data_IF_360261498797
#
_entry.id   IF_360261498797
#
_cell.length_a   1.000
_cell.length_b   1.000
_cell.length_c   1.000
_cell.angle_alpha   90.00
_cell.angle_beta   90.00
_cell.angle_gamma   90.00
#
_symmetry.space_group_name_H-M   'P 1'
#
loop_
_entity.id
_entity.type
_entity.pdbx_description
1 polymer ?
#
# COMPACT_ATOMS: atom_id res chain seq x y z
N UNK A 1 -22.07 -9.66 0.77
CA UNK A 1 -22.68 -8.05 -0.47
C UNK A 1 -20.71 -7.85 -0.65
N UNK A 2 -20.30 -8.23 -1.46
CA UNK A 2 -19.75 -7.20 -2.19
C UNK A 2 -19.46 -6.02 -2.72
N UNK A 3 -19.14 -4.89 -2.07
CA UNK A 3 -19.49 -3.65 -2.46
C UNK A 3 -18.51 -3.47 -3.50
N UNK A 4 -19.00 -2.83 -4.73
CA UNK A 4 -18.47 -2.37 -5.44
C UNK A 4 -17.52 -1.72 -5.28
N UNK A 5 -16.24 -1.90 -5.82
CA UNK A 5 -14.97 -1.13 -5.60
C UNK A 5 -14.58 -0.03 -6.71
N UNK A 6 -15.63 0.28 -7.68
CA UNK A 6 -15.62 1.15 -8.89
C UNK A 6 -16.32 2.20 -8.23
N UNK A 7 -15.48 2.80 -7.82
CA UNK A 7 -16.09 4.29 -7.00
C UNK A 7 -16.02 5.68 -8.09
N UNK A 8 -16.79 6.48 -8.52
CA UNK A 8 -17.00 7.69 -9.06
C UNK A 8 -16.31 8.63 -8.59
N UNK A 9 -15.37 9.45 -9.40
CA UNK A 9 -14.50 10.99 -8.99
C UNK A 9 -15.86 11.66 -8.73
N UNK A 10 -16.55 12.38 -7.04
CA UNK A 10 -17.38 12.85 -6.86
C UNK A 10 -16.97 14.18 -6.75
N UNK A 11 -18.08 15.01 -6.92
CA UNK A 11 -17.67 16.85 -6.92
C UNK A 11 -17.22 16.97 -5.53
N UNK A 12 -17.36 16.18 -4.16
CA UNK A 12 -16.71 16.15 -3.06
C UNK A 12 -15.26 15.59 -2.77
N UNK A 13 -15.18 14.84 -3.28
CA UNK A 13 -13.63 14.59 -4.11
C UNK A 13 -12.77 15.34 -4.64
N UNK A 14 -13.49 16.13 -5.64
CA UNK A 14 -13.04 17.74 -6.42
C UNK A 14 -12.66 18.73 -5.58
N UNK A 15 -13.93 19.46 -4.30
CA UNK A 15 -13.73 19.94 -3.48
C UNK A 15 -12.43 19.75 -2.65
N UNK A 16 -12.87 18.42 -1.58
CA UNK A 16 -11.15 18.04 -0.79
C UNK A 16 -10.29 18.24 -1.69
N UNK A 17 -9.85 17.47 -2.89
CA UNK A 17 -8.59 17.75 -3.25
C UNK A 17 -7.90 19.33 -3.65
N UNK A 18 -9.30 20.39 -3.40
CA UNK A 18 -8.62 21.46 -4.03
C UNK A 18 -8.60 21.86 -2.29
N UNK A 19 -9.39 21.85 -1.70
CA UNK A 19 -9.30 22.75 -0.17
C UNK A 19 -8.50 22.17 0.76
N UNK A 20 -7.86 20.81 0.60
CA UNK A 20 -7.05 20.47 1.36
C UNK A 20 -5.79 19.80 1.02
N UNK A 21 -5.48 19.72 -0.26
CA UNK A 21 -3.89 19.72 -0.93
C UNK A 21 -3.85 20.85 -2.06
N UNK A 22 -4.95 21.66 -2.03
CA UNK A 22 -4.21 22.93 -2.74
C UNK A 22 -4.31 22.56 -4.81
N UNK A 23 -5.33 21.42 -5.01
CA UNK A 23 -5.34 20.46 -6.32
C UNK A 23 -5.83 21.20 -6.89
N UNK A 24 -6.33 22.26 -7.94
CA UNK A 24 -7.14 21.98 -9.09
C UNK A 24 -7.11 21.26 -10.20
N UNK A 25 -8.36 20.34 -10.36
CA UNK A 25 -8.03 19.57 -11.98
C UNK A 25 -8.35 20.60 -13.03
N UNK A 26 -7.10 20.59 -13.47
CA UNK A 26 -6.86 21.33 -15.02
C UNK A 26 -7.42 20.72 -16.10
N UNK A 27 -8.20 18.80 -15.94
CA UNK A 27 -9.01 18.41 -16.88
C UNK A 27 -9.55 17.41 -15.85
N UNK A 28 -10.82 16.80 -16.62
CA UNK A 28 -11.35 15.45 -16.02
C UNK A 28 -10.66 14.49 -15.42
N UNK A 29 -10.74 14.17 -14.07
CA UNK A 29 -10.29 12.82 -13.29
C UNK A 29 -10.22 11.48 -13.92
N UNK A 30 -8.87 10.95 -14.37
CA UNK A 30 -9.43 9.91 -15.31
C UNK A 30 -8.67 8.48 -14.56
N UNK A 31 -9.69 7.74 -14.63
CA UNK A 31 -9.59 6.16 -14.06
C UNK A 31 -8.37 5.49 -14.14
N UNK A 32 -7.85 5.02 -13.34
CA UNK A 32 -6.77 4.66 -13.36
C UNK A 32 -6.70 3.11 -13.40
N UNK A 33 -5.97 2.25 -13.81
CA UNK A 33 -6.82 0.52 -13.71
C UNK A 33 -5.81 0.04 -12.51
N UNK A 34 -6.38 -1.03 -11.49
CA UNK A 34 -5.79 -1.19 -10.41
C UNK A 34 -6.46 -0.66 -9.31
N UNK A 35 -6.06 -1.39 -7.68
CA UNK A 35 -6.54 -0.97 -6.72
C UNK A 35 -7.85 -2.12 -6.05
N UNK A 36 -7.20 -3.23 -5.79
CA UNK A 36 -8.23 -4.29 -5.63
C UNK A 36 -9.37 -3.75 -4.18
N UNK A 37 -8.93 -3.00 -3.49
CA UNK A 37 -9.56 -2.75 -2.29
C UNK A 37 -10.24 -0.91 -2.66
N UNK A 38 -9.41 -0.48 -3.15
CA UNK A 38 -9.20 1.33 -3.57
C UNK A 38 -9.56 1.45 -5.54
N UNK A 39 -10.24 2.85 -5.27
CA UNK A 39 -10.46 3.39 -6.84
C UNK A 39 -9.34 4.45 -6.91
N UNK A 40 -8.57 4.76 -7.89
CA UNK A 40 -7.47 5.37 -8.13
C UNK A 40 -8.05 5.76 -9.90
N UNK A 41 -7.36 7.25 -9.36
CA UNK A 41 -7.91 8.75 -10.41
C UNK A 41 -6.39 9.14 -10.60
N UNK A 42 -6.55 9.87 -11.82
CA UNK A 42 -4.80 10.87 -12.30
C UNK A 42 -5.68 12.10 -12.58
N UNK A 43 -5.32 13.25 -12.13
CA UNK A 43 -5.67 14.68 -11.45
C UNK A 43 -4.24 15.36 -12.37
N UNK A 44 -4.15 15.78 -13.02
CA UNK A 44 -3.05 16.20 -13.54
C UNK A 44 -1.65 15.52 -12.94
N UNK A 45 -0.75 16.08 -12.63
CA UNK A 45 0.18 15.01 -11.79
C UNK A 45 0.30 14.41 -10.31
N UNK A 46 -1.30 14.14 -10.54
CA UNK A 46 -1.37 13.11 -9.05
C UNK A 46 -2.33 11.98 -9.28
N UNK A 47 -2.16 11.31 -8.75
CA UNK A 47 -3.05 9.93 -8.19
C UNK A 47 -3.50 10.17 -7.02
N UNK A 48 -5.13 10.35 -7.06
CA UNK A 48 -6.16 10.10 -5.90
C UNK A 48 -6.75 9.27 -5.97
N UNK A 49 -6.36 8.36 -4.74
CA UNK A 49 -7.08 7.23 -3.98
C UNK A 49 -8.40 7.30 -2.93
N UNK A 50 -9.35 6.70 -3.41
CA UNK A 50 -10.81 6.68 -2.91
C UNK A 50 -10.30 5.18 -1.99
N UNK A 51 -10.68 5.02 -0.90
CA UNK A 51 -10.78 3.37 -0.01
C UNK A 51 -11.95 3.28 0.05
N UNK A 52 -12.31 1.90 0.52
CA UNK A 52 -13.68 1.54 1.10
C UNK A 52 -14.15 2.54 2.43
N UNK A 53 -15.36 2.47 2.88
CA UNK A 53 -15.84 2.96 4.38
C UNK A 53 -14.83 2.77 5.29
N UNK A 54 -14.90 0.85 5.63
CA UNK A 54 -14.74 0.51 6.47
C UNK A 54 -12.85 0.61 6.47
N UNK A 55 -12.14 1.05 5.59
CA UNK A 55 -10.52 1.19 5.95
C UNK A 55 -10.27 2.17 6.95
N UNK A 56 -9.75 2.03 7.92
CA UNK A 56 -9.12 3.42 9.11
C UNK A 56 -8.16 4.35 8.23
N UNK A 57 -8.25 5.44 9.02
CA UNK A 57 -7.73 6.35 8.49
C UNK A 57 -6.20 6.47 9.32
N UNK A 58 -6.06 5.87 11.11
CA UNK A 58 -5.37 6.04 11.48
C UNK A 58 -4.26 4.81 10.75
N UNK A 59 -4.74 3.80 10.48
CA UNK A 59 -4.00 2.88 10.05
C UNK A 59 -3.60 3.02 8.45
N UNK A 60 -4.17 3.67 7.29
CA UNK A 60 -3.43 4.41 6.66
C UNK A 60 -2.45 5.12 6.56
N UNK A 61 -2.68 6.36 7.58
CA UNK A 61 -1.76 7.16 7.94
C UNK A 61 -0.03 6.86 8.75
N UNK A 62 -0.22 5.77 9.23
CA UNK A 62 0.44 4.57 10.00
C UNK A 62 1.42 3.85 8.73
N UNK A 63 0.52 3.25 7.52
CA UNK A 63 1.30 3.34 6.47
C UNK A 63 1.95 4.53 5.53
N UNK A 64 1.15 5.38 5.24
CA UNK A 64 1.72 6.48 4.68
C UNK A 64 3.24 7.12 5.43
N UNK A 65 3.17 6.73 6.99
CA UNK A 65 4.26 6.77 7.60
C UNK A 65 5.75 6.19 7.66
N UNK A 66 5.18 4.82 6.84
CA UNK A 66 6.57 4.41 6.77
C UNK A 66 6.53 4.44 5.27
N UNK A 67 6.09 5.03 4.24
CA UNK A 67 6.12 5.07 3.38
C UNK A 67 7.41 6.69 2.83
N UNK A 68 6.62 7.23 3.77
CA UNK A 68 7.74 8.72 4.01
C UNK A 68 9.06 8.52 4.28
N UNK A 69 9.42 7.49 4.89
CA UNK A 69 10.24 7.17 5.77
C UNK A 69 11.26 6.29 4.53
N UNK A 70 10.40 5.14 3.83
CA UNK A 70 11.48 4.35 2.40
C UNK A 70 11.92 5.72 1.34
N UNK A 71 10.83 6.71 1.35
CA UNK A 71 11.12 7.25 -0.29
C UNK A 71 12.44 8.35 -0.31
N UNK A 72 12.93 9.15 0.83
CA UNK A 72 14.35 9.48 0.56
C UNK A 72 15.30 8.21 0.16
N UNK A 73 15.39 7.29 0.31
CA UNK A 73 16.37 6.28 -0.05
C UNK A 73 15.95 5.39 -0.58
N UNK A 74 14.87 5.21 -1.68
CA UNK A 74 14.15 4.37 -2.36
C UNK A 74 13.38 5.18 -3.65
N UNK A 75 14.05 5.75 -5.03
CA UNK A 75 13.25 6.01 -5.70
C UNK A 75 11.78 5.65 -6.09
N UNK A 76 11.99 4.77 -6.14
CA UNK A 76 10.72 3.19 -6.18
C UNK A 76 9.58 3.25 -5.44
N UNK A 77 10.13 3.76 -4.06
CA UNK A 77 8.87 4.19 -2.68
C UNK A 77 8.22 5.41 -2.89
N UNK A 78 7.14 5.53 -3.03
CA UNK A 78 6.44 6.49 -3.74
C UNK A 78 5.79 6.96 -1.82
N UNK A 79 5.55 8.51 -1.68
CA UNK A 79 5.13 8.88 -0.20
C UNK A 79 4.05 9.83 -0.69
N UNK A 80 2.56 9.50 0.06
CA UNK A 80 1.72 10.33 -0.37
C UNK A 80 1.92 11.85 0.32
N UNK A 81 0.83 13.19 -0.65
CA UNK A 81 1.29 14.36 -0.18
C UNK A 81 0.87 14.78 0.69
N UNK A 82 1.48 15.03 1.52
CA UNK A 82 0.51 15.86 2.95
C UNK A 82 -0.47 17.10 2.54
N UNK A 83 -1.35 17.36 2.81
CA UNK A 83 -2.22 18.21 3.47
C UNK A 83 -1.81 19.32 4.04
N UNK A 84 -2.27 20.79 4.40
CA UNK A 84 -1.54 21.91 4.81
C UNK A 84 -1.36 21.20 6.68
N UNK A 85 -2.33 20.88 6.99
CA UNK A 85 -2.32 20.18 8.38
C UNK A 85 -1.45 19.33 8.35
N UNK A 86 -0.75 18.96 7.61
CA UNK A 86 -0.03 17.71 7.97
C UNK A 86 -0.53 16.09 7.61
N UNK A 87 -1.79 16.23 7.56
CA UNK A 87 -2.30 14.56 7.30
C UNK A 87 -1.95 14.36 6.03
N UNK A 88 -1.91 13.06 5.80
CA UNK A 88 -2.15 12.38 4.11
C UNK A 88 -3.55 11.58 4.02
N UNK A 89 -4.38 11.85 5.20
CA UNK A 89 -5.64 10.89 4.63
C UNK A 89 -6.77 11.91 4.98
N UNK A 90 -7.53 12.32 4.41
CA UNK A 90 -9.18 13.02 4.37
C UNK A 90 -10.04 12.16 4.11
N UNK A 91 -11.55 12.30 5.20
CA UNK A 91 -12.51 11.57 4.93
C UNK A 91 -13.35 12.26 4.17
N UNK A 92 -14.01 11.94 2.48
CA UNK A 92 -14.80 12.33 2.03
C UNK A 92 -15.49 11.16 1.93
N UNK A 93 -17.14 11.79 1.91
CA UNK A 93 -18.53 11.51 2.06
C UNK A 93 -18.47 9.54 2.65
N UNK A 94 -17.28 9.98 4.07
CA UNK A 94 -17.19 8.61 4.81
C UNK A 94 -15.81 7.40 3.92
N UNK A 95 -15.12 8.29 3.13
CA UNK A 95 -14.17 6.96 2.35
C UNK A 95 -12.67 7.62 2.74
N UNK A 96 -12.10 7.21 3.33
CA UNK A 96 -10.79 7.64 3.26
C UNK A 96 -10.26 8.27 1.80
N UNK A 97 -9.33 9.19 1.75
CA UNK A 97 -9.16 9.87 0.39
C UNK A 97 -7.78 10.26 0.97
N UNK A 98 -6.19 9.86 0.04
CA UNK A 98 -5.36 10.05 -0.42
C UNK A 98 -4.52 10.73 -1.60
N UNK A 99 -3.39 11.56 -1.69
CA UNK A 99 -3.26 11.78 -2.74
C UNK A 99 -1.53 11.91 -2.50
N UNK A 100 -1.29 11.38 -4.26
CA UNK A 100 0.33 10.86 -3.78
C UNK A 100 0.60 11.51 -5.97
N UNK A 101 1.99 11.37 -5.76
CA UNK A 101 2.50 11.60 -6.78
C UNK A 101 2.07 10.49 -8.22
N UNK A 102 2.09 11.17 -9.30
CA UNK A 102 1.09 10.33 -10.84
C UNK A 102 2.62 9.95 -10.96
N UNK A 103 3.29 8.51 -11.14
CA UNK A 103 4.18 8.14 -11.75
C UNK A 103 3.74 6.84 -13.13
N UNK A 104 4.20 7.95 -13.93
CA UNK A 104 4.24 6.83 -15.22
C UNK A 104 4.78 5.10 -15.31
N UNK A 105 3.79 4.27 -15.95
CA UNK A 105 4.31 3.21 -16.11
C UNK A 105 3.50 1.97 -16.08
N UNK A 106 3.56 1.47 -16.69
CA UNK A 106 2.93 -0.28 -16.86
C UNK A 106 2.64 -1.54 -15.78
N UNK A 107 2.25 -2.16 -15.38
CA UNK A 107 2.64 -3.52 -14.70
C UNK A 107 3.23 -4.23 -15.06
N UNK A 108 4.37 -4.37 -14.48
CA UNK A 108 5.32 -5.52 -15.13
C UNK A 108 5.01 -7.08 -15.60
N UNK A 109 5.05 -7.49 -17.09
CA UNK A 109 4.62 -8.71 -16.90
C UNK A 109 5.83 -9.78 -16.10
N UNK A 110 5.09 -11.20 -14.83
CA UNK A 110 5.96 -11.51 -13.82
C UNK A 110 6.53 -11.91 -14.51
N UNK A 111 6.52 -13.37 -15.69
CA UNK A 111 6.81 -13.84 -16.17
C UNK A 111 8.22 -13.37 -17.35
N UNK A 112 8.22 -12.34 -17.94
CA UNK A 112 9.30 -11.95 -18.96
C UNK A 112 11.20 -11.92 -17.47
N UNK A 113 11.75 -11.90 -19.11
CA UNK A 113 13.31 -12.49 -18.22
C UNK A 113 13.14 -11.47 -17.59
N UNK A 114 14.14 -11.53 -16.55
CA UNK A 114 14.80 -10.53 -15.47
C UNK A 114 14.07 -9.85 -14.53
N UNK A 115 12.45 -10.13 -15.01
CA UNK A 115 12.22 -9.29 -13.82
C UNK A 115 11.83 -9.82 -12.27
N UNK A 116 11.83 -10.97 -11.98
CA UNK A 116 11.84 -11.77 -10.75
C UNK A 116 13.50 -11.18 -10.36
N UNK A 117 14.04 -11.27 -11.21
CA UNK A 117 15.61 -10.76 -10.02
C UNK A 117 15.78 -9.64 -9.92
N UNK A 118 14.88 -8.25 -10.68
CA UNK A 118 14.81 -7.09 -10.61
C UNK A 118 13.79 -7.14 -9.68
N UNK A 119 12.67 -7.57 -9.20
CA UNK A 119 11.64 -7.32 -8.01
C UNK A 119 12.20 -8.02 -7.01
N UNK A 120 13.27 -9.38 -7.22
CA UNK A 120 13.59 -8.97 -6.02
C UNK A 120 15.07 -8.53 -5.03
N UNK A 121 15.61 -8.13 -6.18
CA UNK A 121 16.87 -6.83 -6.12
C UNK A 121 15.69 -5.66 -5.43
N UNK A 122 14.50 -5.07 -5.81
CA UNK A 122 13.83 -4.01 -5.54
C UNK A 122 13.43 -4.18 -3.47
N UNK A 123 12.92 -5.73 -3.89
CA UNK A 123 12.23 -5.80 -2.39
C UNK A 123 13.17 -6.11 -1.39
N UNK A 124 14.64 -6.42 -1.95
CA UNK A 124 15.77 -6.38 -0.92
C UNK A 124 16.32 -4.89 -0.76
N UNK A 125 16.16 -3.91 -1.53
CA UNK A 125 16.52 -2.60 -0.75
C UNK A 125 15.21 -2.03 -0.38
N UNK A 126 14.17 -2.11 -0.34
CA UNK A 126 13.33 -1.74 0.96
C UNK A 126 13.28 -2.16 1.73
N UNK A 127 13.58 -3.49 2.20
CA UNK A 127 13.69 -3.63 3.16
C UNK A 127 14.96 -3.19 4.21
N UNK A 128 16.51 -2.76 3.05
CA UNK A 128 17.11 -1.86 3.58
C UNK A 128 17.11 -0.69 4.03
N UNK A 129 16.27 0.11 3.49
CA UNK A 129 15.58 1.17 3.50
C UNK A 129 14.57 0.94 4.74
N UNK A 130 14.55 0.02 4.89
CA UNK A 130 12.79 0.37 6.24
C UNK A 130 13.74 -0.81 7.30
N UNK A 131 15.15 -1.48 6.97
CA UNK A 131 15.38 -2.03 8.62
C UNK A 131 15.72 -1.06 9.45
N UNK A 132 16.47 0.05 9.88
CA UNK A 132 16.30 0.95 10.67
C UNK A 132 15.13 1.75 11.30
N UNK A 133 13.75 1.43 10.23
CA UNK A 133 12.97 2.22 10.90
C UNK A 133 12.06 1.41 12.17
N UNK A 134 12.00 2.27 13.30
CA UNK A 134 10.80 1.68 14.47
C UNK A 134 9.68 2.48 14.83
N UNK A 135 8.67 2.10 13.52
CA UNK A 135 7.81 2.61 13.53
C UNK A 135 6.57 2.43 14.96
N UNK A 136 5.42 3.28 15.43
CA UNK A 136 5.44 3.75 16.70
C UNK A 136 4.07 1.77 16.44
N UNK A 137 3.46 0.78 17.19
CA UNK A 137 2.58 0.29 17.14
C UNK A 137 1.24 0.45 16.05
N UNK A 138 0.91 -1.04 15.44
CA UNK A 138 0.27 -0.33 14.19
C UNK A 138 -1.25 -0.06 15.10
N UNK A 139 -1.99 0.55 14.38
CA UNK A 139 -3.04 1.31 15.33
C UNK A 139 -4.09 0.29 14.57
N UNK A 140 -4.47 -0.54 13.84
CA UNK A 140 -5.17 -2.03 14.02
C UNK A 140 -3.94 -3.22 13.57
N UNK A 141 -4.73 -4.30 14.95
CA UNK A 141 -3.82 -5.15 14.26
C UNK A 141 -3.50 -6.21 12.76
N UNK A 142 -2.20 -6.28 12.99
CA UNK A 142 -2.35 -7.47 10.78
C UNK A 142 -3.47 -8.54 11.13
N UNK A 143 -4.14 -8.31 9.69
CA UNK A 143 -4.83 -9.68 9.45
C UNK A 143 -4.19 -10.90 9.40
N UNK A 144 -2.90 -11.27 9.08
CA UNK A 144 -1.55 -11.82 8.70
C UNK A 144 -1.50 -12.28 10.39
N UNK A 145 -1.79 -11.45 11.51
CA UNK A 145 -1.34 -11.84 12.61
C UNK A 145 -1.62 -12.77 13.36
N UNK A 146 -2.93 -13.28 13.21
CA UNK A 146 -3.48 -14.63 13.88
C UNK A 146 -2.83 -15.72 13.07
N UNK A 147 -2.73 -16.68 14.58
CA UNK A 147 -2.38 -18.19 14.62
C UNK A 147 -1.03 -18.19 13.99
N UNK A 148 -0.45 -17.60 13.98
CA UNK A 148 1.16 -17.05 13.47
C UNK A 148 1.92 -17.64 15.37
N UNK A 149 1.99 -17.37 15.94
CA UNK A 149 1.93 -18.08 17.42
C UNK A 149 1.42 -19.78 17.44
N UNK A 150 0.94 -19.89 16.51
CA UNK A 150 0.45 -21.58 16.84
C UNK A 150 -1.10 -21.21 17.71
N UNK A 151 -1.45 -20.59 18.41
CA UNK A 151 -2.67 -19.95 19.23
C UNK A 151 -4.04 -20.70 18.54
N UNK A 152 -4.18 -20.57 17.45
CA UNK A 152 -5.51 -20.86 16.72
C UNK A 152 -4.93 -21.78 15.26
N UNK A 153 -5.89 -23.03 15.04
CA UNK A 153 -6.06 -23.73 14.29
C UNK A 153 -6.79 -23.46 12.54
N UNK A 154 -6.54 -23.62 11.77
CA UNK A 154 -6.51 -22.77 10.77
C UNK A 154 -8.08 -23.08 10.08
N UNK A 155 -9.00 -22.37 10.05
CA UNK A 155 -10.24 -22.10 9.28
C UNK A 155 -10.74 -23.13 8.83
N UNK A 156 -10.00 -23.86 7.83
CA UNK A 156 -10.28 -25.16 7.12
C UNK A 156 -9.31 -26.07 7.68
N UNK A 157 -10.06 -27.26 8.02
CA UNK A 157 -9.58 -28.25 8.54
C UNK A 157 -8.45 -29.29 7.71
N UNK A 158 -9.14 -29.12 6.53
CA UNK A 158 -7.70 -30.00 5.38
C UNK A 158 -6.65 -29.01 5.50
N UNK A 159 -6.28 -27.63 6.35
CA UNK A 159 -5.26 -27.38 6.18
C UNK A 159 -4.84 -27.35 7.47
N UNK A 160 -4.77 -28.15 8.57
CA UNK A 160 -4.67 -28.53 9.65
C UNK A 160 -3.13 -29.54 9.31
N UNK A 161 -1.96 -29.06 9.59
CA UNK A 161 -0.49 -29.05 9.33
C UNK A 161 -0.28 -28.72 10.48
N UNK A 162 0.00 -29.31 11.97
CA UNK A 162 0.66 -29.46 13.13
C UNK A 162 2.46 -29.31 12.64
N UNK A 163 3.28 -29.56 11.79
CA UNK A 163 4.59 -29.27 11.72
C UNK A 163 4.66 -28.00 11.04
N UNK A 164 3.65 -27.73 10.35
CA UNK A 164 4.07 -26.13 9.60
C UNK A 164 3.90 -25.27 10.83
N UNK A 165 2.36 -26.04 11.49
CA UNK A 165 1.93 -24.75 12.57
C UNK A 165 3.14 -24.39 13.84
N UNK A 166 3.68 -25.77 14.24
CA UNK A 166 4.56 -25.32 15.38
C UNK A 166 6.28 -24.48 14.68
N UNK A 167 6.76 -25.12 13.18
CA UNK A 167 7.22 -24.12 12.65
C UNK A 167 7.45 -22.63 12.80
N UNK A 168 6.15 -21.90 12.59
CA UNK A 168 5.50 -20.60 11.96
C UNK A 168 5.78 -20.28 14.05
N UNK A 169 5.47 -21.10 14.71
CA UNK A 169 5.40 -20.49 15.95
C UNK A 169 6.73 -20.43 16.49
N UNK A 170 7.87 -21.46 16.30
CA UNK A 170 9.07 -21.30 16.54
C UNK A 170 9.63 -20.11 15.76
N UNK A 171 9.66 -20.11 14.24
CA UNK A 171 10.22 -18.31 13.61
C UNK A 171 9.63 -17.65 14.62
N UNK A 172 8.53 -17.15 14.43
CA UNK A 172 7.59 -16.28 15.13
C UNK A 172 8.01 -15.56 16.93
N UNK A 173 8.55 -16.71 17.61
CA UNK A 173 8.94 -16.14 19.21
C UNK A 173 10.46 -16.41 18.83
N UNK A 174 11.08 -16.75 17.99
CA UNK A 174 12.37 -16.35 17.83
C UNK A 174 12.78 -15.54 18.22
N UNK A 175 14.45 -15.15 18.31
CA UNK A 175 14.45 -13.33 18.52
C UNK A 175 15.25 -12.80 17.58
N UNK A 176 14.59 -12.63 16.37
CA UNK A 176 14.23 -12.05 15.40
C UNK A 176 14.08 -10.22 14.85
N UNK A 177 15.38 -9.95 14.63
CA UNK A 177 15.03 -8.01 13.91
C UNK A 177 13.53 -8.36 13.38
N UNK A 178 12.39 -7.63 13.88
CA UNK A 178 11.44 -7.13 13.41
C UNK A 178 11.56 -5.90 12.85
N UNK A 179 11.04 -5.88 11.41
CA UNK A 179 10.88 -4.51 10.81
C UNK A 179 9.98 -4.63 9.74
N UNK A 180 9.21 -3.22 9.54
CA UNK A 180 8.41 -2.91 8.38
C UNK A 180 8.53 -3.68 7.20
N UNK A 181 7.86 -4.43 6.61
CA UNK A 181 7.42 -4.71 5.33
C UNK A 181 6.12 -4.87 4.62
N UNK A 182 6.25 -4.46 2.82
CA UNK A 182 5.16 -4.07 1.94
C UNK A 182 3.89 -5.00 2.31
N UNK A 183 4.10 -6.34 3.06
CA UNK A 183 2.99 -7.17 3.20
C UNK A 183 2.23 -7.42 2.00
N UNK A 184 2.34 -6.69 0.45
CA UNK A 184 1.45 -7.25 -0.43
C UNK A 184 2.66 -7.30 -1.50
N UNK A 185 3.81 -7.26 -1.73
CA UNK A 185 4.78 -7.65 -2.73
C UNK A 185 4.51 -7.79 -3.65
N UNK A 186 3.62 -8.12 -5.39
CA UNK A 186 3.38 -8.49 -6.32
C UNK A 186 3.34 -7.40 -7.41
N UNK A 187 3.49 -7.89 -8.99
CA UNK A 187 2.95 -6.53 -9.67
C UNK A 187 2.18 -6.63 -10.11
N UNK A 188 0.82 -6.05 -9.51
CA UNK A 188 -0.26 -5.43 -9.24
C UNK A 188 -0.02 -4.07 -8.34
N UNK A 189 1.22 -4.29 -7.25
CA UNK A 189 1.45 -3.42 -6.49
C UNK A 189 2.82 -2.54 -7.25
N UNK A 190 3.31 -2.93 -8.20
CA UNK A 190 4.50 -2.44 -8.83
C UNK A 190 3.99 -1.74 -10.26
N UNK A 191 5.16 -0.81 -10.91
CA UNK A 191 5.03 -0.17 -12.12
C UNK A 191 6.44 -0.35 -12.69
N UNK A 192 6.73 -0.44 -13.64
CA UNK A 192 7.85 -0.25 -14.77
C UNK A 192 8.02 0.47 -15.86
N UNK A 193 9.09 0.73 -16.33
CA UNK A 193 9.30 1.71 -17.21
C UNK A 193 10.30 1.13 -17.90
N UNK A 194 10.53 1.13 -19.49
CA UNK A 194 11.61 0.87 -20.11
C UNK A 194 12.81 0.04 -19.30
N UNK A 195 11.61 -1.05 -19.17
CA UNK A 195 12.06 -2.53 -18.80
C UNK A 195 13.09 -2.42 -17.12
N UNK A 196 12.56 -1.05 -16.51
CA UNK A 196 13.34 -1.03 -14.99
C UNK A 196 11.80 -0.95 -14.22
N UNK A 197 11.53 -1.29 -12.77
CA UNK A 197 10.83 -0.30 -12.22
C UNK A 197 10.97 0.50 -11.56
N UNK A 198 9.80 1.53 -11.52
CA UNK A 198 9.96 3.30 -10.95
C UNK A 198 8.97 3.00 -10.09
N UNK A 199 8.09 2.18 -9.79
CA UNK A 199 7.49 2.23 -8.41
C UNK A 199 6.77 1.32 -7.51
N UNK A 200 6.90 1.22 -5.94
CA UNK A 200 6.29 0.39 -5.00
C UNK A 200 5.26 0.92 -4.73
N UNK A 201 3.90 0.36 -5.25
CA UNK A 201 2.20 0.85 -4.87
C UNK A 201 2.03 0.29 -3.41
N UNK A 202 1.42 0.97 -2.91
CA UNK A 202 0.96 0.30 -0.93
C UNK A 202 -0.03 0.60 -1.32
N UNK A 203 -1.04 -0.69 -1.03
CA UNK A 203 -2.76 -0.67 -0.95
C UNK A 203 -3.24 0.43 0.51
#
# INVERSE_FOLDING_TARGET
>A
MTASTDLAFTPAAEHALRSRWGIAPVSAPRRLYGGEESTAFAVGAHAVRLGPRWRSTAAAEWCHAIAARAAPHLPEALAPLPTADGATVVRVADRPMSVWPLVEGAWPEPTAAGVPEQAAALLARLHGALAPLRPPPRPVPSFFGAGLDGAAPPADPRLQDPGLDRRLAELHNAPTRRQPVHGDFHPGNTLAADGAFVAVLRP
#
